data_IF_376284078353
#
_entry.id   IF_376284078353
#
_cell.length_a   1.000
_cell.length_b   1.000
_cell.length_c   1.000
_cell.angle_alpha   90.00
_cell.angle_beta   90.00
_cell.angle_gamma   90.00
#
_symmetry.space_group_name_H-M   'P 1'
#
loop_
_entity.id
_entity.type
_entity.pdbx_description
1 polymer ?
#
# COMPACT_ATOMS: atom_id res chain seq x y z
N UNK A 1 -39.52 12.07 -10.81
CA UNK A 1 -39.26 13.19 -12.16
C UNK A 1 -38.70 14.50 -12.16
N UNK A 2 -37.09 14.58 -12.76
CA UNK A 2 -36.50 15.28 -11.91
C UNK A 2 -37.05 16.70 -13.45
N UNK A 3 -37.36 17.56 -12.99
CA UNK A 3 -37.27 19.11 -12.99
C UNK A 3 -36.47 19.74 -13.97
N UNK A 4 -36.35 21.06 -14.57
CA UNK A 4 -35.34 21.10 -15.13
C UNK A 4 -36.36 23.08 -15.32
N UNK A 5 -35.28 23.76 -14.45
CA UNK A 5 -35.68 25.32 -15.24
C UNK A 5 -34.42 25.86 -16.05
N UNK A 6 -34.97 26.55 -17.29
CA UNK A 6 -33.83 27.16 -18.11
C UNK A 6 -34.14 28.65 -18.53
N UNK A 7 -33.23 29.36 -18.08
CA UNK A 7 -33.21 30.66 -17.72
C UNK A 7 -32.64 31.33 -18.89
N UNK A 8 -33.68 31.89 -19.83
CA UNK A 8 -33.27 32.56 -21.38
C UNK A 8 -32.66 33.85 -21.46
N UNK A 9 -31.63 34.70 -20.86
CA UNK A 9 -30.78 35.94 -20.53
C UNK A 9 -31.14 36.53 -22.21
N UNK A 10 -32.02 37.42 -22.76
CA UNK A 10 -32.42 38.56 -23.39
C UNK A 10 -32.11 39.66 -23.05
N UNK A 11 -32.16 40.45 -24.65
CA UNK A 11 -31.94 41.78 -24.47
C UNK A 11 -33.23 42.52 -23.80
N UNK A 12 -33.62 43.18 -22.27
CA UNK A 12 -34.84 43.51 -22.07
C UNK A 12 -35.83 42.13 -21.38
N UNK A 13 -35.95 40.72 -21.78
CA UNK A 13 -36.28 39.81 -21.32
C UNK A 13 -35.80 38.73 -20.85
N UNK A 14 -36.19 37.71 -20.13
CA UNK A 14 -36.00 36.91 -19.25
C UNK A 14 -37.25 35.56 -19.54
N UNK A 15 -36.75 34.75 -20.72
CA UNK A 15 -37.26 33.46 -21.19
C UNK A 15 -37.19 32.25 -19.89
N UNK A 16 -38.20 31.90 -19.52
CA UNK A 16 -38.23 30.78 -18.37
C UNK A 16 -38.89 29.71 -18.84
N UNK A 17 -38.18 28.71 -19.57
CA UNK A 17 -38.59 27.66 -20.18
C UNK A 17 -38.60 26.37 -18.61
N UNK A 18 -39.62 25.41 -18.59
CA UNK A 18 -39.58 24.59 -17.01
C UNK A 18 -40.02 23.27 -18.13
N UNK A 19 -38.47 22.31 -17.85
CA UNK A 19 -39.04 21.14 -18.60
C UNK A 19 -38.76 19.94 -16.95
N UNK A 20 -39.28 18.48 -18.00
CA UNK A 20 -39.12 17.32 -17.41
C UNK A 20 -38.75 16.71 -17.96
N UNK A 21 -38.02 15.71 -17.10
CA UNK A 21 -36.93 14.75 -18.06
C UNK A 21 -37.65 13.16 -17.48
N UNK A 22 -38.32 12.73 -18.73
CA UNK A 22 -38.84 11.54 -18.94
C UNK A 22 -38.45 10.56 -19.99
N UNK A 23 -38.16 9.51 -19.72
CA UNK A 23 -37.91 8.39 -20.69
C UNK A 23 -36.56 8.80 -21.75
N UNK A 24 -35.16 9.25 -21.40
CA UNK A 24 -34.48 10.15 -21.84
C UNK A 24 -34.66 11.29 -22.44
N UNK A 25 -35.68 11.78 -23.03
CA UNK A 25 -36.12 13.00 -23.10
C UNK A 25 -36.69 14.42 -22.09
N UNK A 26 -35.86 15.43 -22.94
CA UNK A 26 -36.95 16.74 -22.12
C UNK A 26 -38.26 17.19 -22.46
N UNK A 27 -39.21 16.90 -22.21
CA UNK A 27 -40.69 17.53 -22.34
C UNK A 27 -40.88 18.76 -21.86
N UNK A 28 -41.33 19.86 -22.51
CA UNK A 28 -41.95 21.29 -22.09
C UNK A 28 -43.07 21.65 -21.60
N UNK A 29 -43.06 21.92 -20.00
CA UNK A 29 -44.07 22.01 -19.46
C UNK A 29 -44.92 23.05 -19.00
N UNK A 30 -44.15 24.35 -19.07
CA UNK A 30 -44.58 25.40 -18.96
C UNK A 30 -43.66 26.54 -19.72
N UNK A 31 -43.94 27.53 -20.14
CA UNK A 31 -43.24 28.45 -20.87
C UNK A 31 -43.56 30.32 -20.32
N UNK A 32 -42.64 31.37 -19.90
CA UNK A 32 -43.27 32.17 -19.20
C UNK A 32 -42.03 33.07 -19.84
N UNK A 33 -42.66 34.23 -20.36
CA UNK A 33 -41.88 35.71 -21.01
C UNK A 33 -41.77 36.37 -20.03
N UNK A 34 -40.50 36.90 -19.30
CA UNK A 34 -41.08 38.26 -18.55
C UNK A 34 -39.98 39.39 -19.13
N UNK A 35 -40.36 40.43 -19.10
CA UNK A 35 -39.75 41.60 -18.78
C UNK A 35 -38.29 41.97 -17.56
N UNK A 36 -37.18 42.10 -18.15
CA UNK A 36 -36.19 42.21 -17.18
C UNK A 36 -34.95 42.64 -17.65
N UNK A 37 -34.88 43.99 -17.10
CA UNK A 37 -33.72 44.41 -17.17
C UNK A 37 -32.14 43.68 -16.73
N UNK A 38 -31.05 43.39 -17.06
CA UNK A 38 -29.71 42.61 -16.74
C UNK A 38 -29.07 44.20 -15.80
N UNK A 39 -29.39 45.56 -15.66
CA UNK A 39 -28.81 45.84 -14.74
C UNK A 39 -29.80 46.29 -13.48
N UNK A 40 -30.91 45.17 -13.53
CA UNK A 40 -32.04 45.31 -12.15
C UNK A 40 -32.14 43.73 -11.53
N UNK A 41 -33.12 44.18 -10.71
CA UNK A 41 -33.52 42.75 -10.06
C UNK A 41 -34.26 41.54 -10.75
N UNK A 42 -33.57 40.47 -10.94
CA UNK A 42 -34.07 39.24 -11.27
C UNK A 42 -35.78 39.15 -10.64
N UNK A 43 -36.95 38.32 -11.41
CA UNK A 43 -38.03 38.84 -11.26
C UNK A 43 -38.16 37.42 -9.94
N UNK A 44 -39.26 37.54 -9.32
CA UNK A 44 -39.08 36.47 -7.77
C UNK A 44 -39.86 34.84 -8.44
N UNK A 45 -38.84 34.18 -8.80
CA UNK A 45 -39.10 32.70 -9.27
C UNK A 45 -39.83 32.30 -8.05
N UNK A 46 -41.44 31.17 -8.21
CA UNK A 46 -42.02 30.58 -7.42
C UNK A 46 -41.52 29.17 -7.43
N UNK A 47 -40.01 29.24 -7.24
CA UNK A 47 -39.22 27.41 -7.74
C UNK A 47 -38.35 27.32 -6.87
N UNK A 48 -38.59 26.40 -5.62
CA UNK A 48 -37.68 26.78 -4.91
C UNK A 48 -37.11 24.75 -4.74
N UNK A 49 -35.67 24.87 -5.59
CA UNK A 49 -34.93 23.50 -5.08
C UNK A 49 -35.30 23.19 -6.77
N UNK A 50 -34.93 23.39 -7.36
CA UNK A 50 -35.14 22.73 -9.13
C UNK A 50 -33.84 23.25 -9.80
N UNK A 51 -33.65 22.31 -10.26
CA UNK A 51 -32.02 22.46 -11.46
C UNK A 51 -31.95 23.47 -12.23
N UNK A 52 -31.32 24.47 -11.84
CA UNK A 52 -31.47 25.23 -13.35
C UNK A 52 -30.42 25.60 -14.17
N UNK A 53 -30.68 25.88 -15.34
CA UNK A 53 -29.35 26.53 -16.19
C UNK A 53 -29.97 27.94 -16.47
N UNK A 54 -28.60 28.72 -16.96
CA UNK A 54 -28.90 30.11 -17.73
C UNK A 54 -28.38 30.08 -19.09
N UNK A 55 -28.71 30.75 -19.84
CA UNK A 55 -28.45 31.30 -21.55
C UNK A 55 -27.91 32.84 -21.31
N UNK A 56 -27.25 32.45 -21.46
CA UNK A 56 -26.35 34.34 -21.53
C UNK A 56 -26.23 34.34 -23.03
N UNK A 57 -27.02 36.04 -23.33
CA UNK A 57 -27.23 36.66 -24.78
C UNK A 57 -25.51 37.10 -25.19
N UNK A 58 -25.15 36.81 -26.24
CA UNK A 58 -23.98 37.06 -27.11
C UNK A 58 -22.99 38.65 -26.77
N UNK A 59 -24.33 39.51 -25.78
CA UNK A 59 -23.41 41.06 -25.94
C UNK A 59 -22.80 41.09 -24.21
N UNK A 60 -23.16 39.87 -23.79
CA UNK A 60 -22.17 39.22 -22.74
C UNK A 60 -21.42 38.59 -22.27
N UNK A 61 -20.83 38.26 -23.72
CA UNK A 61 -19.79 37.30 -24.30
C UNK A 61 -18.84 38.16 -24.62
N UNK A 62 -17.57 37.54 -24.86
CA UNK A 62 -16.29 38.10 -25.78
C UNK A 62 -15.87 36.88 -26.43
N UNK A 63 -15.83 37.11 -27.89
CA UNK A 63 -15.34 36.42 -28.49
C UNK A 63 -13.73 36.09 -29.43
N UNK A 64 -13.52 35.12 -29.50
CA UNK A 64 -11.85 35.11 -30.45
C UNK A 64 -12.30 33.67 -31.49
N UNK A 65 -11.42 33.75 -32.62
CA UNK A 65 -11.10 32.49 -33.35
C UNK A 65 -9.51 32.60 -33.46
N UNK A 66 -9.14 31.35 -32.53
CA UNK A 66 -7.72 30.68 -32.82
C UNK A 66 -7.94 29.54 -33.67
N UNK A 67 -6.33 29.63 -34.33
CA UNK A 67 -6.27 27.93 -34.95
C UNK A 67 -4.73 27.87 -34.07
N UNK A 68 -5.29 26.08 -33.77
CA UNK A 68 -4.84 25.46 -33.01
C UNK A 68 -3.88 23.97 -33.76
N UNK A 69 -3.45 23.52 -33.47
CA UNK A 69 -2.50 22.48 -34.00
C UNK A 69 -3.35 20.81 -33.02
N UNK A 70 -3.99 21.05 -32.41
CA UNK A 70 -5.20 20.13 -31.45
C UNK A 70 -6.18 20.46 -31.27
N UNK A 71 -7.02 18.84 -31.32
CA UNK A 71 -8.33 18.56 -30.81
C UNK A 71 -8.61 18.31 -29.70
N UNK A 72 -7.88 18.11 -28.84
CA UNK A 72 -8.17 18.10 -27.18
C UNK A 72 -7.95 19.37 -26.44
N UNK A 73 -9.58 18.95 -25.96
CA UNK A 73 -10.34 20.27 -25.11
C UNK A 73 -9.96 20.35 -24.37
N UNK A 74 -8.89 19.79 -23.38
CA UNK A 74 -8.06 19.49 -22.34
C UNK A 74 -6.73 20.41 -22.26
N UNK A 75 -5.89 20.32 -23.39
CA UNK A 75 -4.92 20.49 -24.14
C UNK A 75 -5.55 22.04 -24.76
N UNK A 76 -6.25 22.07 -25.34
CA UNK A 76 -6.97 23.43 -25.84
C UNK A 76 -6.75 24.48 -24.80
N UNK A 77 -7.66 23.87 -23.31
CA UNK A 77 -7.87 24.92 -22.39
C UNK A 77 -6.85 25.17 -21.81
N UNK A 78 -5.49 24.37 -21.93
CA UNK A 78 -4.04 24.73 -21.25
C UNK A 78 -3.32 25.42 -22.26
N UNK A 79 -3.64 25.62 -23.38
CA UNK A 79 -2.78 26.59 -24.05
C UNK A 79 -3.39 27.99 -24.31
N UNK A 80 -4.82 28.14 -24.32
CA UNK A 80 -5.45 29.21 -23.73
C UNK A 80 -4.56 29.91 -22.75
N UNK A 81 -4.67 29.46 -22.10
CA UNK A 81 -4.73 29.84 -20.59
C UNK A 81 -2.95 30.51 -20.67
N UNK A 82 -2.17 30.30 -21.69
CA UNK A 82 -0.90 30.64 -21.64
C UNK A 82 -0.65 31.91 -22.98
N UNK A 83 -1.59 31.71 -24.32
CA UNK A 83 -1.44 32.25 -25.28
C UNK A 83 -2.67 33.24 -24.80
N UNK A 84 -3.63 33.54 -24.33
CA UNK A 84 -4.44 34.87 -24.12
C UNK A 84 -3.62 35.80 -23.39
N UNK A 85 -2.37 35.83 -22.86
CA UNK A 85 -2.18 36.55 -22.21
C UNK A 85 -1.26 37.56 -23.06
N UNK A 86 -0.72 37.48 -24.39
CA UNK A 86 -0.49 38.26 -25.29
C UNK A 86 -1.54 39.08 -26.04
N UNK A 87 -2.92 38.64 -26.05
CA UNK A 87 -3.89 38.55 -27.25
C UNK A 87 -5.28 39.43 -26.12
N UNK A 88 -5.15 38.72 -24.87
CA UNK A 88 -6.12 39.91 -24.58
C UNK A 88 -5.85 41.03 -23.57
N UNK A 89 -6.66 42.17 -23.70
CA UNK A 89 -6.56 43.55 -23.21
C UNK A 89 -6.28 43.39 -21.07
N UNK A 90 -7.02 42.39 -21.22
CA UNK A 90 -7.17 41.99 -19.51
C UNK A 90 -6.02 40.46 -19.08
N UNK A 91 -5.93 40.56 -18.08
CA UNK A 91 -5.34 39.72 -17.29
C UNK A 91 -6.32 38.77 -17.58
N UNK A 92 -5.66 37.15 -17.91
CA UNK A 92 -6.37 35.87 -18.17
C UNK A 92 -7.05 35.49 -16.65
N UNK A 93 -6.12 36.11 -15.86
CA UNK A 93 -7.08 35.79 -14.79
C UNK A 93 -7.88 36.32 -13.88
N UNK A 94 -8.55 37.45 -14.71
CA UNK A 94 -10.02 38.19 -14.56
C UNK A 94 -11.31 37.86 -15.55
N UNK A 95 -10.67 36.42 -16.23
CA UNK A 95 -11.62 35.95 -17.14
C UNK A 95 -12.03 34.77 -17.19
N UNK A 96 -13.14 34.25 -17.46
CA UNK A 96 -13.56 32.92 -17.48
C UNK A 96 -13.85 32.28 -19.15
N UNK A 97 -13.77 31.69 -19.13
CA UNK A 97 -13.58 30.85 -20.70
C UNK A 97 -13.85 29.54 -20.88
N UNK A 98 -14.62 28.82 -22.29
CA UNK A 98 -14.66 27.94 -22.95
C UNK A 98 -14.32 28.11 -24.03
N UNK A 99 -13.65 26.61 -25.18
CA UNK A 99 -14.16 26.62 -26.28
C UNK A 99 -14.72 25.72 -27.29
N UNK A 100 -15.10 26.28 -28.27
CA UNK A 100 -15.72 25.31 -29.21
C UNK A 100 -14.79 24.72 -30.51
N UNK A 101 -14.84 23.61 -31.06
CA UNK A 101 -14.35 23.82 -32.30
C UNK A 101 -15.03 23.70 -33.29
N UNK A 102 -14.87 24.76 -34.62
CA UNK A 102 -15.99 24.83 -35.52
C UNK A 102 -15.23 23.98 -36.72
N UNK A 103 -14.45 24.19 -37.15
CA UNK A 103 -13.89 23.03 -38.27
C UNK A 103 -12.35 22.53 -38.32
N UNK A 104 -11.93 22.18 -39.42
CA UNK A 104 -10.73 21.48 -39.37
C UNK A 104 -10.17 21.79 -40.62
N UNK A 105 -8.91 22.90 -40.90
CA UNK A 105 -8.54 23.26 -41.99
C UNK A 105 -7.26 22.36 -42.21
N UNK A 106 -6.71 21.68 -43.00
CA UNK A 106 -5.80 20.81 -43.03
C UNK A 106 -5.50 19.66 -41.93
N UNK A 107 -4.12 20.50 -41.26
CA UNK A 107 -3.89 19.80 -39.74
C UNK A 107 -4.16 21.01 -38.84
N UNK A 108 -4.84 21.46 -38.39
CA UNK A 108 -4.67 22.82 -37.96
C UNK A 108 -6.94 22.84 -37.46
N UNK A 109 -6.99 23.44 -36.02
CA UNK A 109 -8.70 23.30 -36.53
C UNK A 109 -8.90 25.00 -35.73
N UNK A 110 -9.68 25.15 -36.18
CA UNK A 110 -10.66 26.43 -36.15
C UNK A 110 -10.77 26.69 -34.75
N UNK A 111 -10.48 27.03 -33.54
CA UNK A 111 -11.74 27.23 -32.42
C UNK A 111 -11.77 28.74 -32.00
N UNK A 112 -13.39 28.64 -31.53
CA UNK A 112 -14.13 29.45 -31.17
C UNK A 112 -13.66 29.24 -29.62
N UNK A 113 -13.37 30.68 -29.19
CA UNK A 113 -12.90 30.94 -27.92
C UNK A 113 -14.22 31.93 -27.41
N UNK A 114 -14.73 31.38 -26.69
CA UNK A 114 -16.13 32.05 -25.55
C UNK A 114 -15.75 32.46 -24.07
N UNK A 115 -15.72 34.00 -23.78
CA UNK A 115 -15.12 34.51 -22.59
C UNK A 115 -16.13 35.15 -21.90
N UNK A 116 -15.90 36.17 -20.54
CA UNK A 116 -16.39 36.61 -19.82
C UNK A 116 -15.52 37.16 -18.63
N UNK A 117 -15.96 38.57 -18.02
CA UNK A 117 -15.09 39.16 -17.27
C UNK A 117 -15.94 38.11 -15.99
N UNK A 118 -15.14 37.65 -14.63
CA UNK A 118 -15.34 37.59 -14.05
C UNK A 118 -15.85 37.94 -12.79
N UNK A 119 -16.37 39.32 -12.96
CA UNK A 119 -16.76 39.92 -12.41
C UNK A 119 -18.23 40.30 -12.67
N UNK A 120 -18.32 40.37 -13.98
CA UNK A 120 -19.60 40.06 -14.44
C UNK A 120 -20.50 39.06 -14.20
N UNK A 121 -19.94 37.87 -14.16
CA UNK A 121 -20.57 36.90 -14.21
C UNK A 121 -20.83 36.50 -12.76
N UNK A 122 -19.88 37.19 -11.93
CA UNK A 122 -20.32 37.17 -10.74
C UNK A 122 -21.66 38.03 -10.37
N UNK A 123 -21.71 39.23 -10.88
CA UNK A 123 -22.54 40.04 -10.32
C UNK A 123 -24.08 39.46 -10.68
N UNK A 124 -24.07 38.51 -11.89
CA UNK A 124 -25.43 38.06 -12.34
C UNK A 124 -25.79 36.96 -11.14
N UNK A 125 -24.57 36.08 -11.05
CA UNK A 125 -24.37 34.87 -9.82
C UNK A 125 -25.27 35.23 -8.62
N UNK A 126 -24.71 36.03 -8.28
CA UNK A 126 -24.80 37.11 -6.82
C UNK A 126 -26.74 37.36 -6.82
N UNK A 127 -26.91 37.93 -8.19
CA UNK A 127 -28.73 38.40 -7.78
C UNK A 127 -29.55 37.34 -8.34
N UNK A 128 -28.99 36.04 -8.87
CA UNK A 128 -29.56 34.89 -9.07
C UNK A 128 -29.65 34.23 -7.54
N UNK A 129 -28.77 34.03 -7.09
CA UNK A 129 -28.62 33.16 -5.45
C UNK A 129 -29.31 34.16 -4.61
N UNK A 130 -29.45 35.31 -4.33
CA UNK A 130 -30.28 36.56 -3.57
C UNK A 130 -31.66 35.72 -4.23
N UNK A 131 -31.85 35.33 -5.24
CA UNK A 131 -33.52 34.60 -5.36
C UNK A 131 -33.74 33.15 -5.27
N UNK A 132 -32.47 32.74 -4.40
CA UNK A 132 -32.74 31.02 -3.91
C UNK A 132 -31.86 30.10 -5.17
N UNK A 133 -31.51 30.72 -6.53
CA UNK A 133 -31.34 30.04 -7.51
C UNK A 133 -29.75 29.94 -7.58
N UNK A 134 -29.25 28.78 -7.84
CA UNK A 134 -27.90 28.80 -8.31
C UNK A 134 -28.01 27.33 -9.37
N UNK A 135 -27.49 28.13 -10.33
CA UNK A 135 -27.08 27.62 -11.56
C UNK A 135 -26.13 26.38 -11.57
N UNK A 136 -27.01 24.95 -12.21
CA UNK A 136 -26.00 24.02 -12.63
C UNK A 136 -25.08 23.95 -13.85
N UNK A 137 -25.38 24.76 -14.77
CA UNK A 137 -24.77 24.92 -16.19
C UNK A 137 -25.03 26.80 -16.25
N UNK A 138 -24.15 27.00 -16.99
CA UNK A 138 -24.07 28.68 -17.67
C UNK A 138 -23.61 28.58 -18.95
N UNK A 139 -24.37 28.77 -19.54
CA UNK A 139 -24.40 28.09 -21.55
C UNK A 139 -24.77 29.38 -22.35
N UNK A 140 -25.02 29.74 -23.44
CA UNK A 140 -25.30 30.70 -24.32
C UNK A 140 -26.47 29.50 -25.97
N UNK A 141 -27.27 30.18 -25.80
CA UNK A 141 -28.76 29.45 -27.06
C UNK A 141 -27.93 29.86 -28.26
N UNK A 142 -27.41 31.50 -28.18
CA UNK A 142 -27.26 32.25 -29.72
C UNK A 142 -25.68 31.47 -29.48
N UNK A 143 -24.92 31.22 -28.65
CA UNK A 143 -23.63 30.32 -29.32
C UNK A 143 -23.87 29.02 -30.41
N UNK A 144 -24.90 28.10 -29.36
CA UNK A 144 -24.87 27.02 -30.10
C UNK A 144 -25.70 27.36 -31.38
N UNK A 145 -26.61 28.30 -31.85
CA UNK A 145 -27.08 28.67 -33.09
C UNK A 145 -25.82 29.34 -34.06
N UNK A 146 -24.86 29.51 -33.93
CA UNK A 146 -23.88 30.03 -34.25
C UNK A 146 -23.05 29.34 -34.80
N UNK A 147 -22.85 28.24 -33.58
CA UNK A 147 -21.94 27.24 -34.22
C UNK A 147 -22.30 26.27 -35.00
N UNK A 148 -24.11 25.98 -35.10
CA UNK A 148 -25.09 25.25 -35.99
C UNK A 148 -23.61 25.80 -37.86
N UNK A 149 -23.62 27.26 -37.92
CA UNK A 149 -23.57 27.33 -39.36
C UNK A 149 -22.84 28.72 -39.03
N UNK A 150 -21.53 28.60 -38.78
CA UNK A 150 -20.52 29.51 -38.46
C UNK A 150 -19.91 30.41 -39.36
N UNK A 151 -20.28 31.73 -39.14
CA UNK A 151 -20.51 32.90 -39.44
C UNK A 151 -20.00 33.91 -38.44
N UNK A 152 -18.97 35.14 -39.25
CA UNK A 152 -18.65 35.94 -38.61
C UNK A 152 -19.37 37.01 -38.62
N UNK A 153 -20.49 36.90 -39.99
CA UNK A 153 -20.91 38.22 -39.56
C UNK A 153 -22.14 37.43 -39.01
N UNK A 154 -23.07 36.54 -38.18
CA UNK A 154 -23.96 36.79 -37.66
C UNK A 154 -23.19 36.55 -36.04
N UNK A 155 -22.04 36.70 -35.24
CA UNK A 155 -21.67 37.32 -34.15
C UNK A 155 -21.89 38.70 -34.38
N UNK A 156 -21.86 39.34 -35.29
CA UNK A 156 -21.40 41.01 -35.23
C UNK A 156 -23.24 41.43 -35.11
N UNK A 157 -24.27 40.60 -35.63
CA UNK A 157 -25.60 41.34 -36.18
C UNK A 157 -26.84 40.53 -35.09
N UNK A 158 -27.20 41.10 -34.83
CA UNK A 158 -28.53 40.81 -33.72
C UNK A 158 -28.99 39.41 -33.58
N UNK A 159 -29.10 38.46 -33.56
CA UNK A 159 -29.52 37.28 -33.70
C UNK A 159 -30.97 36.91 -33.47
N UNK A 160 -32.02 37.53 -34.95
CA UNK A 160 -33.50 37.01 -34.34
C UNK A 160 -34.13 35.32 -34.59
N UNK A 161 -34.11 35.07 -33.32
CA UNK A 161 -34.30 33.82 -32.93
C UNK A 161 -35.95 33.50 -32.55
N UNK A 162 -36.85 32.50 -33.44
CA UNK A 162 -37.92 32.59 -32.61
C UNK A 162 -37.95 31.91 -31.49
N UNK A 163 -39.00 32.08 -30.65
CA UNK A 163 -39.09 31.32 -28.96
C UNK A 163 -39.19 30.09 -29.64
N UNK A 164 -39.85 29.40 -29.94
CA UNK A 164 -40.17 28.00 -30.77
C UNK A 164 -38.47 26.96 -30.76
N UNK A 165 -37.79 28.23 -31.77
CA UNK A 165 -36.41 27.66 -31.71
C UNK A 165 -35.43 28.03 -30.68
N UNK A 166 -36.01 28.69 -29.86
CA UNK A 166 -35.16 28.62 -28.63
C UNK A 166 -35.95 28.11 -27.51
N UNK A 167 -36.58 27.05 -27.05
CA UNK A 167 -37.20 26.15 -26.28
C UNK A 167 -36.40 24.86 -27.02
N UNK A 168 -36.26 24.70 -28.15
CA UNK A 168 -35.93 23.27 -28.98
C UNK A 168 -34.16 23.73 -28.70
N UNK A 169 -33.59 24.62 -28.74
CA UNK A 169 -32.09 24.70 -28.90
C UNK A 169 -32.57 24.73 -27.19
N UNK A 170 -32.40 24.87 -26.11
CA UNK A 170 -32.58 25.18 -25.03
C UNK A 170 -32.92 23.63 -24.03
N UNK A 171 -33.50 22.72 -25.06
CA UNK A 171 -33.70 21.17 -24.60
C UNK A 171 -32.37 20.45 -24.67
N UNK A 172 -31.55 21.27 -26.22
CA UNK A 172 -30.29 20.41 -26.24
C UNK A 172 -28.96 21.19 -25.82
N UNK A 173 -29.35 22.32 -25.03
CA UNK A 173 -28.31 22.85 -24.25
C UNK A 173 -28.15 22.16 -22.72
N UNK A 174 -29.57 21.73 -22.42
CA UNK A 174 -29.97 20.94 -21.08
C UNK A 174 -29.08 19.56 -21.09
N UNK A 175 -29.03 18.65 -22.61
CA UNK A 175 -28.57 17.69 -22.36
C UNK A 175 -27.16 17.45 -22.42
N UNK A 176 -26.45 18.91 -23.31
CA UNK A 176 -24.98 18.78 -23.85
C UNK A 176 -24.66 20.25 -23.97
N UNK A 177 -24.29 20.70 -23.40
CA UNK A 177 -24.41 22.09 -23.22
C UNK A 177 -23.20 22.60 -24.26
N UNK A 178 -23.35 23.62 -24.82
CA UNK A 178 -22.25 23.88 -26.02
C UNK A 178 -20.99 24.53 -25.55
N UNK A 179 -20.96 25.58 -24.82
CA UNK A 179 -20.29 25.77 -23.83
C UNK A 179 -20.63 25.64 -22.01
N UNK A 180 -19.72 25.67 -21.17
CA UNK A 180 -20.33 25.74 -20.22
C UNK A 180 -19.23 26.52 -18.86
N UNK A 181 -19.69 27.80 -18.40
CA UNK A 181 -18.84 28.58 -17.93
C UNK A 181 -19.17 28.60 -16.38
N UNK A 182 -19.61 27.74 -15.71
CA UNK A 182 -19.45 27.40 -14.34
C UNK A 182 -18.29 26.58 -14.06
N UNK A 183 -17.41 27.12 -14.12
CA UNK A 183 -15.78 26.54 -14.26
C UNK A 183 -15.06 27.05 -13.02
N UNK A 184 -13.73 26.79 -12.54
CA UNK A 184 -12.83 27.73 -11.92
C UNK A 184 -13.81 27.94 -10.40
N UNK A 185 -13.72 29.26 -9.33
CA UNK A 185 -14.03 29.53 -8.59
C UNK A 185 -15.74 29.69 -8.81
N UNK A 186 -16.28 29.60 -10.06
CA UNK A 186 -17.55 29.38 -10.18
C UNK A 186 -18.28 28.46 -10.48
N UNK A 187 -17.83 27.00 -9.82
CA UNK A 187 -18.07 25.48 -9.78
C UNK A 187 -19.20 25.18 -8.90
N UNK A 188 -20.06 24.64 -9.36
CA UNK A 188 -21.73 24.36 -9.09
C UNK A 188 -21.46 23.41 -7.44
N UNK A 189 -21.63 23.62 -6.11
CA UNK A 189 -21.35 23.42 -4.99
C UNK A 189 -22.52 22.45 -4.46
N UNK A 190 -23.76 22.50 -5.04
CA UNK A 190 -25.19 21.48 -3.94
C UNK A 190 -24.96 20.37 -4.39
N UNK A 191 -24.31 19.38 -5.50
CA UNK A 191 -24.34 18.25 -5.51
C UNK A 191 -23.30 17.42 -4.22
N UNK A 192 -22.37 18.27 -4.45
CA UNK A 192 -20.88 17.76 -3.49
C UNK A 192 -21.23 17.45 -1.86
N UNK A 193 -21.76 18.49 -1.55
CA UNK A 193 -22.51 18.78 -0.17
C UNK A 193 -23.51 17.13 0.15
N UNK A 194 -24.40 16.89 -0.66
CA UNK A 194 -25.10 15.75 -0.62
C UNK A 194 -24.00 14.41 -0.71
N UNK A 195 -23.57 14.00 -1.42
CA UNK A 195 -22.61 13.21 -1.67
C UNK A 195 -21.36 13.16 0.26
N UNK A 196 -21.00 14.50 0.04
CA UNK A 196 -20.54 14.49 1.81
C UNK A 196 -20.75 13.73 2.35
N UNK A 197 -22.05 13.70 2.70
CA UNK A 197 -22.63 13.47 4.16
C UNK A 197 -22.55 11.89 4.08
N UNK A 198 -22.69 10.94 2.82
CA UNK A 198 -22.71 9.79 2.10
C UNK A 198 -21.72 9.11 2.90
N UNK A 199 -20.14 9.60 2.63
CA UNK A 199 -18.87 9.71 2.45
C UNK A 199 -18.37 9.41 4.01
N UNK A 200 -18.95 10.29 5.11
CA UNK A 200 -18.83 10.39 6.60
C UNK A 200 -19.25 9.35 7.32
N UNK A 201 -20.61 8.93 6.82
CA UNK A 201 -21.12 7.69 7.31
C UNK A 201 -20.09 6.17 6.96
N UNK A 202 -19.73 6.40 5.86
CA UNK A 202 -18.92 5.00 5.13
C UNK A 202 -17.29 5.19 5.70
N UNK A 203 -17.00 6.47 5.78
CA UNK A 203 -15.64 6.20 7.12
C UNK A 203 -15.95 6.33 8.41
N UNK A 204 -17.25 6.69 9.06
CA UNK A 204 -17.25 6.04 10.51
C UNK A 204 -17.33 4.75 10.98
N UNK A 205 -18.03 3.86 9.62
CA UNK A 205 -18.29 2.21 9.72
C UNK A 205 -16.77 1.67 9.06
N UNK A 206 -16.10 1.83 8.46
CA UNK A 206 -14.51 1.86 8.13
C UNK A 206 -13.71 1.62 9.30
N UNK A 207 -13.54 3.21 10.23
CA UNK A 207 -12.94 3.01 11.38
C UNK A 207 -13.48 1.93 12.55
N UNK A 208 -14.48 1.96 12.53
CA UNK A 208 -15.69 0.93 13.20
C UNK A 208 -14.91 -0.31 13.41
N UNK A 209 -15.23 -1.22 11.95
CA UNK A 209 -14.74 -2.47 11.42
C UNK A 209 -13.23 -2.46 11.83
N UNK A 210 -12.33 -1.01 11.87
CA UNK A 210 -10.61 -1.61 12.01
C UNK A 210 -10.57 -1.43 13.23
N UNK A 211 -11.29 -0.75 14.18
CA UNK A 211 -11.45 -0.88 15.71
C UNK A 211 -11.44 -2.01 15.95
N UNK A 212 -12.53 -3.10 15.96
CA UNK A 212 -13.01 -4.45 15.99
C UNK A 212 -11.65 -5.40 15.79
N UNK A 213 -10.63 -5.65 14.18
CA UNK A 213 -9.87 -6.17 14.59
C UNK A 213 -8.72 -5.71 15.02
N UNK A 214 -8.56 -4.39 15.39
CA UNK A 214 -7.43 -4.06 16.10
C UNK A 214 -7.43 -4.56 17.47
N UNK A 215 -8.87 -4.62 18.25
CA UNK A 215 -8.60 -4.91 19.51
C UNK A 215 -8.52 -6.91 19.37
N UNK A 216 -9.08 -7.20 18.37
CA UNK A 216 -8.86 -8.52 18.20
C UNK A 216 -7.02 -9.19 18.35
N UNK A 217 -6.60 -8.40 17.47
CA UNK A 217 -5.35 -8.64 17.02
C UNK A 217 -4.74 -8.15 18.54
N UNK A 218 -4.88 -7.36 19.34
CA UNK A 218 -4.21 -6.99 20.51
C UNK A 218 -4.89 -8.02 21.92
N UNK A 219 -5.66 -8.93 21.78
CA UNK A 219 -6.25 -9.52 22.85
C UNK A 219 -5.06 -10.87 22.24
N UNK A 220 -5.36 -11.28 21.05
CA UNK A 220 -4.38 -12.50 20.35
C UNK A 220 -2.83 -12.60 20.77
N UNK A 221 -2.33 -10.88 20.44
CA UNK A 221 -1.17 -10.56 20.73
C UNK A 221 -0.33 -10.74 21.92
N UNK A 222 -1.42 -10.14 23.13
CA UNK A 222 -1.39 -10.76 24.09
C UNK A 222 -1.58 -11.76 25.37
N UNK A 223 -2.26 -13.04 24.49
CA UNK A 223 -2.03 -13.95 24.64
C UNK A 223 -0.99 -14.62 24.44
N UNK A 224 -0.85 -15.04 23.17
CA UNK A 224 0.40 -15.21 22.80
C UNK A 224 2.18 -15.16 23.36
N UNK A 225 1.63 -13.43 23.65
CA UNK A 225 3.35 -13.77 24.53
C UNK A 225 3.11 -13.77 25.75
N UNK A 226 1.59 -13.71 26.96
CA UNK A 226 1.89 -14.52 28.28
C UNK A 226 2.35 -15.79 28.29
N UNK A 227 1.59 -16.74 27.18
CA UNK A 227 1.87 -18.13 27.30
C UNK A 227 3.41 -18.33 27.19
N UNK A 228 4.20 -17.61 25.76
CA UNK A 228 5.49 -18.01 25.40
C UNK A 228 6.35 -17.81 26.99
N UNK A 229 6.14 -16.47 27.75
CA UNK A 229 6.63 -16.48 29.29
C UNK A 229 6.05 -17.47 30.04
N UNK A 230 5.39 -18.08 29.81
CA UNK A 230 5.02 -19.03 30.82
C UNK A 230 5.61 -20.62 30.87
N UNK A 231 5.71 -20.58 29.28
CA UNK A 231 6.82 -22.06 28.85
C UNK A 231 7.97 -21.45 29.12
N UNK A 232 8.72 -20.36 28.34
CA UNK A 232 10.05 -19.94 28.99
C UNK A 232 10.29 -20.20 30.52
N UNK A 233 9.45 -19.73 31.19
CA UNK A 233 9.91 -19.97 32.49
C UNK A 233 9.61 -21.48 33.39
N UNK A 234 8.88 -22.20 32.84
CA UNK A 234 8.69 -23.33 33.27
C UNK A 234 10.18 -24.46 32.53
N UNK A 235 10.53 -24.03 31.53
CA UNK A 235 11.99 -24.59 31.14
C UNK A 235 13.34 -24.33 32.01
N UNK A 236 12.90 -23.09 32.18
CA UNK A 236 13.83 -22.49 33.46
C UNK A 236 14.31 -23.22 34.61
N UNK A 237 12.51 -23.09 35.12
CA UNK A 237 12.44 -23.95 36.46
C UNK A 237 12.75 -25.57 36.56
N UNK A 238 12.47 -25.89 35.41
CA UNK A 238 12.90 -27.55 35.43
C UNK A 238 14.58 -27.21 35.07
N UNK A 239 15.21 -26.51 34.18
CA UNK A 239 16.51 -26.53 33.79
C UNK A 239 17.71 -26.41 35.57
N UNK A 240 16.74 -25.75 35.96
CA UNK A 240 17.60 -24.94 37.74
C UNK A 240 17.34 -26.19 38.64
N UNK A 241 16.35 -26.97 38.29
CA UNK A 241 16.06 -28.18 39.28
C UNK A 241 17.20 -29.60 38.59
N UNK A 242 17.47 -29.32 37.52
CA UNK A 242 18.33 -30.31 37.03
C UNK A 242 19.80 -29.92 37.13
N UNK A 243 19.91 -28.77 37.38
CA UNK A 243 21.65 -28.01 37.16
C UNK A 243 21.86 -26.92 38.41
N UNK A 244 21.21 -27.38 39.74
CA UNK A 244 21.43 -26.29 40.67
C UNK A 244 22.46 -25.37 41.08
N UNK A 245 23.80 -25.69 40.29
CA UNK A 245 25.08 -25.05 40.62
C UNK A 245 25.76 -23.60 39.19
N UNK A 246 24.45 -24.17 37.89
CA UNK A 246 24.50 -23.54 37.06
C UNK A 246 24.47 -22.15 37.33
N UNK A 247 24.67 -21.07 37.54
CA UNK A 247 24.27 -19.48 37.20
C UNK A 247 24.30 -18.99 36.69
N UNK A 248 24.87 -19.19 34.92
CA UNK A 248 25.08 -18.64 34.23
C UNK A 248 24.39 -19.60 32.76
N UNK A 249 22.50 -19.23 32.59
CA UNK A 249 21.35 -19.64 31.94
C UNK A 249 21.54 -18.63 30.38
N UNK A 250 21.73 -18.95 29.62
CA UNK A 250 21.46 -18.66 28.33
C UNK A 250 20.50 -19.19 27.04
N UNK A 251 20.39 -20.30 27.24
CA UNK A 251 20.16 -21.08 26.16
C UNK A 251 19.58 -23.00 27.03
N UNK A 252 18.25 -22.82 27.95
CA UNK A 252 18.27 -24.18 28.78
C UNK A 252 18.27 -24.99 27.40
N UNK A 253 17.56 -24.96 26.76
CA UNK A 253 17.49 -26.28 25.80
C UNK A 253 19.38 -27.03 25.27
N UNK A 254 19.56 -25.69 24.56
CA UNK A 254 20.94 -25.67 24.17
C UNK A 254 21.97 -26.73 24.97
N UNK A 255 22.11 -26.29 26.33
CA UNK A 255 23.01 -26.24 27.09
C UNK A 255 22.82 -28.11 28.06
N UNK A 256 21.19 -28.50 28.28
CA UNK A 256 20.79 -29.66 28.43
C UNK A 256 21.46 -30.84 27.44
N UNK A 257 21.28 -30.43 26.28
CA UNK A 257 21.80 -31.00 25.07
C UNK A 257 23.34 -31.53 24.92
N UNK A 258 24.11 -30.35 25.65
CA UNK A 258 25.26 -30.36 25.78
C UNK A 258 25.60 -31.49 26.74
N UNK A 259 24.94 -31.61 28.13
CA UNK A 259 25.45 -31.85 29.03
C UNK A 259 24.79 -33.54 28.92
N UNK A 260 23.73 -34.02 28.24
CA UNK A 260 23.49 -35.55 27.96
C UNK A 260 24.59 -35.64 26.99
N UNK A 261 25.47 -35.38 25.90
CA UNK A 261 26.24 -35.46 25.27
C UNK A 261 27.64 -35.68 26.06
N UNK A 262 27.64 -35.28 27.21
CA UNK A 262 28.75 -35.27 28.08
C UNK A 262 28.80 -36.61 28.65
N UNK A 263 27.25 -36.85 29.24
CA UNK A 263 26.94 -38.08 29.67
C UNK A 263 27.26 -38.96 29.35
N UNK A 264 26.98 -39.07 27.49
CA UNK A 264 27.49 -40.71 27.08
C UNK A 264 28.26 -40.41 26.86
N UNK A 265 29.41 -39.62 26.31
CA UNK A 265 30.46 -39.80 26.48
C UNK A 265 31.20 -40.27 27.56
N UNK A 266 30.73 -39.93 28.63
CA UNK A 266 31.26 -40.51 29.77
C UNK A 266 30.79 -41.73 30.06
N UNK A 267 29.43 -42.46 30.16
CA UNK A 267 29.22 -43.29 30.02
C UNK A 267 29.57 -44.65 28.99
N UNK A 268 29.97 -44.08 27.84
CA UNK A 268 31.22 -45.17 26.95
C UNK A 268 32.09 -45.12 27.47
N UNK A 269 32.90 -44.79 28.29
CA UNK A 269 33.88 -44.80 28.69
C UNK A 269 33.92 -46.27 29.95
N UNK A 270 33.28 -45.74 30.88
CA UNK A 270 32.54 -46.88 31.39
C UNK A 270 32.01 -48.41 30.98
N UNK A 271 31.18 -47.95 30.06
CA UNK A 271 30.24 -49.06 29.62
C UNK A 271 31.04 -50.67 28.37
N UNK A 272 31.94 -49.87 28.22
CA UNK A 272 32.51 -50.50 27.24
C UNK A 272 33.92 -51.32 27.74
N UNK A 273 34.24 -50.84 28.52
CA UNK A 273 35.47 -51.83 29.50
C UNK A 273 35.32 -52.34 30.98
N UNK A 274 35.46 -53.36 31.32
CA UNK A 274 35.87 -53.87 32.31
C UNK A 274 36.87 -53.85 33.12
N UNK A 275 37.98 -52.94 33.56
CA UNK A 275 38.77 -53.14 34.00
C UNK A 275 39.39 -54.29 35.33
N UNK A 276 38.72 -54.28 35.65
CA UNK A 276 38.33 -55.53 37.12
C UNK A 276 38.73 -56.25 36.41
N UNK A 277 38.06 -56.96 35.19
CA UNK A 277 38.00 -58.46 34.22
C UNK A 277 39.53 -58.80 34.14
N UNK A 278 39.86 -57.51 33.27
CA UNK A 278 40.90 -57.36 32.56
C UNK A 278 42.11 -57.81 33.64
N UNK A 279 41.76 -56.92 34.89
CA UNK A 279 43.34 -57.08 36.18
C UNK A 279 42.91 -58.97 36.61
N UNK A 280 41.80 -59.62 36.66
CA UNK A 280 41.42 -61.04 36.84
C UNK A 280 42.32 -61.42 35.77
N UNK A 281 42.10 -61.10 34.55
CA UNK A 281 42.67 -62.25 33.18
C UNK A 281 44.05 -62.18 33.55
N UNK A 282 44.72 -60.98 33.55
CA UNK A 282 46.31 -60.19 33.94
C UNK A 282 46.53 -61.08 35.24
N UNK A 283 46.10 -61.12 36.52
CA UNK A 283 46.41 -62.27 37.76
C UNK A 283 47.02 -63.24 37.10
N UNK A 284 45.68 -64.14 36.20
CA UNK A 284 45.90 -65.81 36.55
C UNK A 284 47.48 -65.77 34.82
N UNK A 285 47.80 -65.34 34.34
CA UNK A 285 48.81 -65.34 33.59
C UNK A 285 50.30 -65.70 34.75
N UNK A 286 51.39 -66.26 34.04
CA UNK A 286 52.21 -66.49 35.25
C UNK A 286 53.36 -65.42 35.41
N UNK A 287 53.63 -64.90 37.00
CA UNK A 287 54.71 -63.70 36.77
C UNK A 287 56.03 -64.04 37.24
N UNK A 288 56.55 -64.68 36.78
CA UNK A 288 57.84 -65.45 37.50
C UNK A 288 59.13 -64.27 37.93
N UNK A 289 58.95 -63.11 38.47
CA UNK A 289 59.81 -62.18 38.21
C UNK A 289 59.68 -60.59 37.83
N UNK A 290 58.82 -60.55 37.55
CA UNK A 290 57.44 -59.39 36.20
C UNK A 290 56.75 -58.55 37.44
N UNK A 291 57.05 -57.24 38.02
CA UNK A 291 56.25 -56.34 38.54
C UNK A 291 55.14 -55.41 37.56
N UNK A 292 54.09 -55.90 37.52
CA UNK A 292 53.20 -54.30 36.31
C UNK A 292 53.02 -53.28 37.83
N UNK A 293 53.79 -52.27 37.35
CA UNK A 293 53.27 -50.68 37.77
C UNK A 293 52.26 -50.05 37.54
N UNK A 294 51.91 -49.97 36.29
CA UNK A 294 50.76 -49.29 35.46
C UNK A 294 50.09 -50.19 34.29
N UNK A 295 48.61 -49.59 34.69
CA UNK A 295 47.85 -50.62 34.08
C UNK A 295 46.67 -49.28 33.18
N UNK A 296 46.73 -48.66 31.52
CA UNK A 296 45.79 -47.83 31.11
C UNK A 296 45.08 -48.99 30.12
N UNK A 297 43.69 -48.87 30.25
CA UNK A 297 42.77 -49.54 29.56
C UNK A 297 41.68 -48.25 28.53
N UNK A 298 41.83 -48.18 27.71
CA UNK A 298 41.18 -47.61 26.79
C UNK A 298 40.33 -48.62 26.09
N UNK A 299 39.62 -47.90 25.22
CA UNK A 299 38.27 -48.65 24.44
C UNK A 299 38.52 -49.91 23.58
N UNK A 300 39.60 -50.35 22.87
CA UNK A 300 40.00 -51.39 22.32
C UNK A 300 41.84 -51.21 22.35
N UNK A 301 42.59 -50.41 23.20
CA UNK A 301 44.08 -50.73 23.60
C UNK A 301 43.93 -51.13 24.87
N UNK A 302 44.77 -52.30 25.51
CA UNK A 302 45.53 -52.03 26.74
C UNK A 302 47.14 -51.74 27.05
N UNK A 303 47.56 -51.34 27.63
CA UNK A 303 48.90 -50.21 27.88
C UNK A 303 49.21 -51.14 29.08
N UNK A 304 50.00 -51.81 29.31
CA UNK A 304 50.76 -52.99 30.36
C UNK A 304 52.56 -51.67 30.62
N UNK A 305 52.85 -51.32 31.88
CA UNK A 305 54.11 -50.79 32.26
C UNK A 305 54.08 -51.79 33.23
N UNK A 306 55.84 -52.77 33.33
CA UNK A 306 56.31 -52.81 34.49
C UNK A 306 57.69 -52.92 34.37
N UNK A 307 57.84 -54.07 35.06
CA UNK A 307 59.48 -54.32 35.59
C UNK A 307 60.01 -55.86 35.61
N UNK A 308 60.81 -56.20 34.99
CA UNK A 308 61.12 -57.53 34.77
C UNK A 308 62.58 -57.68 35.06
N UNK A 309 63.32 -58.76 35.17
CA UNK A 309 64.74 -59.12 35.56
C UNK A 309 65.45 -59.60 34.26
N UNK A 310 64.91 -59.48 33.48
CA UNK A 310 65.16 -60.39 31.65
C UNK A 310 63.97 -60.34 30.74
N UNK A 311 64.83 -59.92 29.30
CA UNK A 311 64.01 -59.57 28.33
C UNK A 311 63.43 -60.53 28.06
N UNK A 312 63.53 -62.24 28.13
CA UNK A 312 63.60 -63.37 27.89
C UNK A 312 61.61 -63.39 28.80
N UNK A 313 61.48 -62.97 29.80
CA UNK A 313 60.54 -62.75 30.91
C UNK A 313 59.18 -61.76 30.40
N UNK A 314 59.99 -60.86 29.97
CA UNK A 314 59.29 -59.71 28.51
C UNK A 314 58.63 -60.66 28.11
N UNK A 315 59.36 -61.16 27.24
CA UNK A 315 58.78 -61.80 25.92
C UNK A 315 57.80 -63.31 26.33
N UNK A 316 57.94 -64.03 27.18
CA UNK A 316 57.24 -64.96 27.88
C UNK A 316 55.79 -64.44 27.78
N UNK A 317 56.17 -63.27 29.01
CA UNK A 317 54.49 -62.47 29.49
C UNK A 317 53.90 -62.28 28.11
N UNK A 318 54.38 -61.35 27.58
CA UNK A 318 53.85 -61.03 26.01
C UNK A 318 53.35 -62.33 25.31
N UNK A 319 53.83 -63.48 25.18
CA UNK A 319 53.26 -64.68 24.42
C UNK A 319 52.28 -65.43 25.58
N UNK A 320 51.74 -65.13 26.74
CA UNK A 320 50.72 -64.95 27.29
C UNK A 320 49.39 -64.72 27.29
N UNK A 321 50.26 -63.47 27.37
CA UNK A 321 49.22 -62.08 26.58
C UNK A 321 48.67 -62.39 25.24
N UNK A 322 49.62 -62.93 24.37
CA UNK A 322 49.17 -63.09 22.80
C UNK A 322 47.83 -64.60 22.59
N UNK A 323 47.65 -65.03 23.95
CA UNK A 323 46.81 -66.02 23.84
C UNK A 323 45.41 -65.79 24.59
N UNK A 324 45.12 -64.28 24.86
CA UNK A 324 44.24 -63.70 25.59
C UNK A 324 43.59 -62.34 24.55
N UNK A 325 44.74 -61.49 24.03
CA UNK A 325 44.50 -60.62 23.33
C UNK A 325 45.45 -60.53 22.18
N UNK A 326 44.91 -59.47 21.36
CA UNK A 326 45.46 -59.41 19.76
C UNK A 326 46.17 -58.43 19.60
N UNK A 327 47.17 -58.40 18.46
CA UNK A 327 48.18 -57.23 18.16
C UNK A 327 48.94 -57.26 19.52
N UNK A 328 49.70 -57.74 20.53
CA UNK A 328 50.51 -57.67 21.16
C UNK A 328 51.85 -57.71 21.05
N UNK A 329 52.44 -56.01 21.05
CA UNK A 329 53.89 -55.61 21.04
C UNK A 329 54.74 -54.94 22.19
N UNK A 330 55.78 -55.41 22.42
CA UNK A 330 56.47 -54.55 23.11
C UNK A 330 57.11 -53.29 22.67
N UNK A 331 56.24 -52.68 22.93
CA UNK A 331 56.41 -51.00 22.21
C UNK A 331 57.91 -50.45 22.72
N UNK A 332 58.31 -50.19 24.18
CA UNK A 332 59.38 -50.45 24.75
C UNK A 332 60.07 -51.22 25.08
N UNK A 333 61.18 -51.14 25.69
CA UNK A 333 62.18 -52.14 26.46
C UNK A 333 63.90 -51.11 27.14
N UNK A 334 63.48 -50.73 28.36
CA UNK A 334 65.04 -50.00 28.87
C UNK A 334 65.30 -50.58 30.02
N UNK A 335 66.95 -50.94 30.36
CA UNK A 335 67.94 -51.32 31.28
C UNK A 335 67.59 -50.32 32.12
N UNK A 336 67.62 -50.78 33.82
CA UNK A 336 67.45 -50.14 34.70
C UNK A 336 68.51 -50.53 35.56
N UNK A 337 69.12 -49.83 36.44
CA UNK A 337 69.76 -49.77 37.52
C UNK A 337 69.49 -51.40 38.50
N UNK A 338 70.84 -52.12 38.75
CA UNK A 338 70.63 -53.37 39.13
C UNK A 338 69.41 -54.08 38.62
N UNK A 339 70.02 -55.12 37.37
CA UNK A 339 69.92 -55.93 36.95
C UNK A 339 68.13 -56.03 36.43
N UNK A 340 67.30 -54.96 36.68
CA UNK A 340 66.30 -54.97 35.59
C UNK A 340 65.53 -54.02 34.68
N UNK A 341 64.60 -54.27 33.92
CA UNK A 341 64.58 -53.80 32.71
C UNK A 341 62.90 -53.09 33.05
N UNK A 342 62.90 -52.01 32.32
CA UNK A 342 61.27 -51.33 32.50
C UNK A 342 60.87 -52.32 31.19
N UNK A 343 59.60 -51.72 30.62
CA UNK A 343 58.56 -52.50 30.16
C UNK A 343 57.57 -51.96 29.31
N UNK A 344 57.07 -51.26 28.47
CA UNK A 344 55.79 -51.23 28.08
C UNK A 344 54.90 -52.19 26.96
N UNK A 345 54.14 -53.12 27.44
CA UNK A 345 53.35 -53.80 26.42
C UNK A 345 52.20 -52.59 25.82
N UNK A 346 51.70 -52.85 24.92
CA UNK A 346 50.47 -52.70 23.79
C UNK A 346 50.12 -53.87 23.14
N UNK A 347 48.25 -54.17 23.68
CA UNK A 347 47.90 -55.18 23.36
C UNK A 347 46.31 -54.25 22.96
N UNK A 348 45.58 -55.24 21.51
CA UNK A 348 44.41 -54.62 21.77
C UNK A 348 43.09 -56.00 21.94
N UNK A 349 42.36 -55.23 22.24
CA UNK A 349 40.99 -55.94 23.03
C UNK A 349 40.67 -56.90 21.75
#
# INVERSE_FOLDING_TARGET
MEKFLFLDIKDGELGEYLFVYKKGKYESLNIKNSYFSLEGDFPNFTINNINTCISLPLNLLNFRVLELPFHDKSRINEILRFDLEGIILDDISNIIFDSVILDRVEDRYKVLVIFIEKQRLRSILTKLNAKGIDPFCITSIEVRNIVKDFDIDKILNPISLKNEERIDIAKEELKAPTINLRKDEFVFKREFEKEKKAFKVSIILLILLFSLNLINFFINFMAITRESKVIKNDIRKMYQGLFPQENNIFNEIYQIKSHIRELEEKENVFVSVSPLEILIELSRLKRNGLVVSELAVEKNNIIIKGESHSLSIIKDFRDGLNKIYRDVNISDSKELVQEKMAFTIIARR
#
